data_IF_092180585247
#
_entry.id   IF_092180585247
#
_cell.length_a   1.000
_cell.length_b   1.000
_cell.length_c   1.000
_cell.angle_alpha   90.00
_cell.angle_beta   90.00
_cell.angle_gamma   90.00
#
_symmetry.space_group_name_H-M   'P 1'
#
loop_
_entity.id
_entity.type
_entity.pdbx_description
1 polymer ?
#
# COMPACT_ATOMS: atom_id res chain seq x y z
N UNK A 1 2.78 35.74 13.26
CA UNK A 1 2.34 34.22 13.50
C UNK A 1 3.55 33.99 14.26
N UNK A 2 3.11 33.04 15.67
CA UNK A 2 4.45 32.26 16.32
C UNK A 2 4.80 31.24 14.73
N UNK A 3 6.47 31.00 15.01
CA UNK A 3 6.98 30.46 13.96
C UNK A 3 7.48 28.67 14.93
N UNK A 4 6.71 27.68 14.74
CA UNK A 4 6.78 26.55 14.85
C UNK A 4 7.71 25.80 13.56
N UNK A 5 8.92 25.54 13.78
CA UNK A 5 10.16 24.35 12.94
C UNK A 5 10.07 23.23 13.45
N UNK A 6 9.77 22.39 14.59
CA UNK A 6 10.33 21.77 14.98
C UNK A 6 11.48 21.73 15.15
N UNK A 7 12.36 22.73 15.84
CA UNK A 7 13.79 22.76 15.72
C UNK A 7 14.49 22.40 14.43
N UNK A 8 14.37 22.51 13.47
CA UNK A 8 14.48 22.08 12.19
C UNK A 8 14.78 23.31 11.14
N UNK A 9 14.35 24.48 11.77
CA UNK A 9 14.99 25.94 10.89
C UNK A 9 15.60 27.24 12.06
N UNK A 10 16.99 26.97 12.15
CA UNK A 10 17.35 27.93 13.14
C UNK A 10 17.18 29.32 12.27
N UNK A 11 16.60 29.45 11.02
CA UNK A 11 16.84 30.83 10.68
C UNK A 11 15.00 31.29 10.99
N UNK A 12 14.62 30.60 11.38
CA UNK A 12 13.10 30.77 11.78
C UNK A 12 12.03 30.58 10.12
N UNK A 13 11.33 31.69 10.64
CA UNK A 13 10.38 31.83 9.34
C UNK A 13 10.01 32.99 8.94
N UNK A 14 9.11 32.85 7.71
CA UNK A 14 8.85 34.09 6.89
C UNK A 14 7.32 35.00 7.72
N UNK A 15 7.04 35.64 6.95
CA UNK A 15 6.04 36.24 7.66
C UNK A 15 4.96 35.94 7.12
N UNK A 16 4.78 34.84 6.92
CA UNK A 16 3.48 33.85 6.80
C UNK A 16 3.22 32.95 7.65
N UNK A 17 4.61 32.61 8.62
CA UNK A 17 4.86 31.52 9.34
C UNK A 17 5.13 30.33 8.93
N UNK A 18 5.76 30.34 7.12
CA UNK A 18 6.79 29.01 6.97
C UNK A 18 8.15 29.29 7.15
N UNK A 19 8.73 28.43 7.89
CA UNK A 19 9.64 28.05 8.06
C UNK A 19 10.41 28.07 6.97
N UNK A 20 12.27 28.39 6.99
CA UNK A 20 12.71 29.03 6.06
C UNK A 20 13.93 27.88 5.89
N UNK A 21 14.35 27.48 4.85
CA UNK A 21 15.51 26.64 5.26
C UNK A 21 15.49 25.02 5.92
N UNK A 22 14.46 24.32 6.24
CA UNK A 22 14.25 22.67 6.84
C UNK A 22 15.72 22.42 6.36
N UNK A 23 16.50 22.16 8.09
CA UNK A 23 17.81 21.43 7.56
C UNK A 23 17.29 19.46 8.14
N UNK A 24 18.10 19.18 8.68
CA UNK A 24 18.17 17.92 9.05
C UNK A 24 17.60 16.85 8.72
N UNK A 25 17.41 17.33 7.21
CA UNK A 25 16.53 16.13 5.92
C UNK A 25 15.28 16.38 6.31
N UNK A 26 14.74 17.93 6.90
CA UNK A 26 13.03 17.94 6.94
C UNK A 26 12.80 18.46 5.79
N UNK A 27 11.00 18.80 5.55
CA UNK A 27 10.54 19.47 4.40
C UNK A 27 9.36 19.51 5.18
N UNK A 28 8.27 20.35 4.53
CA UNK A 28 7.07 21.25 4.64
C UNK A 28 6.76 22.45 5.21
N UNK A 29 5.57 22.73 5.83
CA UNK A 29 5.48 24.14 6.08
C UNK A 29 5.91 24.50 7.50
N UNK A 30 6.29 23.65 8.08
CA UNK A 30 6.81 23.41 9.74
C UNK A 30 8.17 22.60 9.59
N UNK A 31 8.53 22.24 8.66
CA UNK A 31 9.30 21.31 8.70
C UNK A 31 9.08 19.72 9.27
N UNK A 32 7.82 19.29 8.83
CA UNK A 32 6.95 18.31 9.99
C UNK A 32 7.37 17.10 9.31
N UNK A 33 7.62 17.17 7.90
CA UNK A 33 7.90 15.39 7.43
C UNK A 33 9.07 15.37 7.13
N UNK A 34 9.88 14.05 6.62
CA UNK A 34 11.08 13.90 6.13
C UNK A 34 11.09 14.16 4.39
N UNK A 35 12.55 14.92 4.19
CA UNK A 35 12.59 14.88 2.89
C UNK A 35 13.00 13.82 2.24
N UNK A 36 12.27 13.53 0.57
CA UNK A 36 12.02 12.33 -0.25
C UNK A 36 13.76 11.57 -0.36
N UNK A 37 13.39 10.60 0.44
CA UNK A 37 14.48 9.54 0.48
C UNK A 37 15.01 9.66 1.97
N UNK A 38 13.98 10.17 2.99
CA UNK A 38 14.42 10.00 4.35
C UNK A 38 13.25 9.50 4.84
N UNK A 39 13.32 8.86 5.61
CA UNK A 39 12.24 8.27 6.43
C UNK A 39 12.41 8.58 8.02
N UNK A 40 11.77 8.52 8.94
CA UNK A 40 11.53 9.14 10.56
C UNK A 40 10.39 9.65 10.91
N UNK A 41 10.36 10.23 12.25
CA UNK A 41 9.66 11.28 12.21
C UNK A 41 10.05 12.57 12.86
N UNK A 42 9.83 13.19 12.13
CA UNK A 42 10.35 14.55 12.19
C UNK A 42 9.77 15.92 13.02
N UNK A 43 9.04 15.22 13.83
CA UNK A 43 8.49 16.28 14.93
C UNK A 43 9.05 16.22 15.88
N UNK A 44 10.01 15.38 16.24
CA UNK A 44 11.10 14.88 17.51
C UNK A 44 11.87 16.07 18.01
N UNK A 45 12.22 17.10 16.78
CA UNK A 45 12.75 17.90 17.24
C UNK A 45 14.70 18.13 17.41
N UNK A 46 15.01 16.66 16.99
CA UNK A 46 16.56 16.61 16.78
C UNK A 46 17.37 16.22 15.47
N UNK A 47 18.32 16.48 15.36
CA UNK A 47 19.03 16.03 14.33
C UNK A 47 18.84 14.66 13.82
N UNK A 48 18.32 13.32 14.21
CA UNK A 48 18.45 12.27 13.85
C UNK A 48 16.72 11.93 13.22
N UNK A 49 16.09 12.92 13.48
CA UNK A 49 14.52 12.80 13.25
C UNK A 49 14.19 12.10 12.13
N UNK A 50 14.91 12.50 11.00
CA UNK A 50 15.01 12.17 9.82
C UNK A 50 16.34 10.91 9.10
N UNK A 51 16.04 9.38 9.03
CA UNK A 51 17.15 8.67 8.65
C UNK A 51 17.33 8.53 7.10
N UNK A 52 18.38 8.38 6.24
CA UNK A 52 18.48 8.10 5.15
C UNK A 52 17.43 6.88 4.84
N UNK A 53 16.93 6.32 3.28
CA UNK A 53 15.94 5.16 3.02
C UNK A 53 17.25 4.58 2.81
N UNK A 54 17.50 2.86 3.44
CA UNK A 54 18.46 1.91 3.21
C UNK A 54 18.11 1.32 1.55
N UNK A 55 17.41 2.10 0.87
CA UNK A 55 16.97 1.15 -0.68
C UNK A 55 17.54 1.94 -1.51
N UNK A 56 18.13 1.13 -2.44
CA UNK A 56 18.85 1.09 -3.82
C UNK A 56 18.54 2.27 -4.69
N UNK A 57 18.99 2.70 -5.68
CA UNK A 57 18.73 3.63 -6.63
C UNK A 57 17.78 4.76 -6.45
N UNK A 58 18.37 5.69 -4.85
CA UNK A 58 17.43 6.49 -5.01
C UNK A 58 15.49 6.67 -4.69
N UNK A 59 15.17 5.49 -4.34
CA UNK A 59 14.25 4.91 -4.12
C UNK A 59 13.44 5.27 -2.37
N UNK A 60 12.40 5.97 -2.84
CA UNK A 60 11.19 6.14 -1.38
C UNK A 60 11.57 5.30 -0.41
N UNK A 61 11.36 5.69 0.81
CA UNK A 61 10.53 4.55 1.85
C UNK A 61 9.61 5.18 3.03
N UNK A 62 9.38 4.16 3.78
CA UNK A 62 7.99 4.17 4.28
C UNK A 62 8.26 3.19 6.12
N UNK A 63 8.03 4.00 7.02
CA UNK A 63 8.15 2.63 8.21
C UNK A 63 6.53 2.14 7.97
N UNK A 64 6.93 0.83 7.73
CA UNK A 64 5.92 -0.49 7.81
C UNK A 64 4.69 -0.30 9.16
N UNK A 65 3.77 -1.27 9.32
CA UNK A 65 3.20 -1.14 10.66
C UNK A 65 4.17 -2.29 11.62
N UNK A 66 5.19 -3.23 10.88
CA UNK A 66 5.67 -4.14 11.72
C UNK A 66 7.25 -3.65 12.37
N UNK A 67 7.42 -1.77 12.20
CA UNK A 67 7.80 -0.82 12.31
C UNK A 67 9.51 -1.11 11.44
N UNK A 68 9.22 -2.09 10.26
CA UNK A 68 10.06 -2.10 9.48
C UNK A 68 10.20 -1.29 8.46
N UNK A 69 11.65 -0.89 8.17
CA UNK A 69 11.63 0.20 6.23
C UNK A 69 11.94 -0.58 5.53
N UNK A 70 10.29 -0.13 4.67
CA UNK A 70 9.87 -0.79 3.26
C UNK A 70 10.65 0.66 2.12
N UNK A 71 10.97 -0.39 1.14
CA UNK A 71 11.26 0.73 -0.14
C UNK A 71 9.74 0.92 -0.90
N UNK A 72 9.81 2.56 -1.31
CA UNK A 72 8.43 2.34 -2.73
C UNK A 72 9.30 2.63 -3.96
N UNK A 73 8.43 1.66 -4.82
CA UNK A 73 8.88 1.70 -6.15
C UNK A 73 10.54 0.91 -6.76
N UNK A 74 10.94 -0.52 -6.25
CA UNK A 74 12.10 -0.75 -6.39
C UNK A 74 12.63 -0.47 -8.15
N UNK A 75 14.04 -0.33 -8.10
CA UNK A 75 14.72 -0.07 -9.72
C UNK A 75 14.83 -1.42 -10.08
N UNK A 76 14.58 -1.12 -11.77
CA UNK A 76 14.34 -2.18 -12.56
C UNK A 76 15.32 -3.30 -12.43
N UNK A 77 14.72 -4.54 -12.28
CA UNK A 77 15.26 -5.80 -12.01
C UNK A 77 15.67 -5.61 -10.19
N UNK A 78 15.51 -5.53 -9.45
CA UNK A 78 15.11 -5.48 -7.82
C UNK A 78 13.49 -5.73 -7.32
N UNK A 79 13.21 -6.56 -6.28
CA UNK A 79 12.24 -6.45 -5.91
C UNK A 79 12.40 -6.85 -3.79
N UNK A 80 11.25 -6.80 -3.13
CA UNK A 80 11.38 -7.29 -1.62
C UNK A 80 10.72 -5.81 -0.89
N UNK A 81 10.95 -5.78 0.23
CA UNK A 81 10.91 -4.70 0.82
C UNK A 81 11.40 -3.85 1.35
N UNK A 82 13.25 -4.47 0.99
CA UNK A 82 13.94 -3.61 0.59
C UNK A 82 15.02 -3.29 -0.83
N UNK A 83 14.30 -3.79 -1.81
CA UNK A 83 14.87 -3.80 -3.24
C UNK A 83 16.30 -4.81 -3.18
N UNK A 84 16.13 -5.19 -2.03
CA UNK A 84 17.34 -6.34 -2.20
C UNK A 84 17.78 -7.56 -2.67
N UNK A 85 17.01 -7.98 -3.22
CA UNK A 85 16.73 -9.28 -4.13
C UNK A 85 16.37 -9.02 -5.23
N UNK A 86 16.71 -9.90 -6.16
CA UNK A 86 16.49 -9.87 -7.55
C UNK A 86 14.97 -10.13 -8.01
N UNK A 87 14.46 -9.05 -8.94
CA UNK A 87 13.09 -9.47 -9.33
C UNK A 87 12.65 -10.83 -10.15
N UNK A 88 11.60 -11.01 -10.72
CA UNK A 88 11.07 -12.15 -11.07
C UNK A 88 11.46 -12.36 -12.60
N UNK A 89 12.42 -13.08 -12.96
CA UNK A 89 13.24 -12.86 -14.40
C UNK A 89 14.28 -12.72 -14.62
N UNK A 90 15.09 -12.23 -13.32
CA UNK A 90 16.58 -11.56 -12.83
C UNK A 90 17.34 -12.34 -11.66
N UNK A 91 18.17 -12.93 -11.85
CA UNK A 91 19.20 -13.09 -11.57
C UNK A 91 20.77 -12.20 -11.00
N UNK A 92 21.26 -13.01 -9.99
CA UNK A 92 22.92 -12.41 -9.36
C UNK A 92 23.52 -12.44 -10.88
N UNK A 93 24.23 -11.08 -10.86
CA UNK A 93 25.21 -11.10 -11.96
C UNK A 93 26.66 -12.20 -11.60
N UNK A 94 27.21 -13.44 -12.33
CA UNK A 94 28.61 -13.83 -12.12
C UNK A 94 29.62 -12.93 -12.60
N UNK A 95 29.42 -11.90 -13.27
CA UNK A 95 30.34 -10.86 -13.76
C UNK A 95 30.86 -9.63 -12.79
N UNK A 96 32.12 -9.86 -12.75
CA UNK A 96 32.78 -8.49 -11.42
C UNK A 96 32.51 -7.21 -12.52
N UNK A 97 31.78 -6.43 -11.95
CA UNK A 97 31.18 -4.94 -12.62
C UNK A 97 30.08 -5.02 -13.21
N UNK A 98 29.15 -6.08 -13.11
CA UNK A 98 27.89 -6.26 -13.99
C UNK A 98 27.25 -5.55 -13.25
N UNK A 99 25.59 -5.58 -13.60
CA UNK A 99 24.55 -5.29 -12.97
C UNK A 99 24.36 -6.26 -11.39
N UNK A 100 24.11 -5.47 -10.51
CA UNK A 100 23.54 -6.32 -9.43
C UNK A 100 22.93 -7.51 -9.73
N UNK A 101 21.14 -7.42 -10.93
CA UNK A 101 20.54 -8.24 -11.46
C UNK A 101 20.57 -8.09 -12.59
N UNK A 102 20.52 -9.43 -13.16
CA UNK A 102 20.67 -9.55 -14.85
C UNK A 102 19.20 -10.11 -14.99
N UNK A 103 18.65 -10.02 -16.19
CA UNK A 103 17.44 -10.93 -16.99
C UNK A 103 17.92 -12.46 -17.49
N UNK A 104 17.72 -13.27 -16.41
CA UNK A 104 18.20 -14.57 -16.82
C UNK A 104 18.00 -15.00 -18.58
N UNK A 105 17.13 -14.36 -19.00
CA UNK A 105 16.84 -14.13 -20.81
C UNK A 105 17.29 -13.69 -21.44
N UNK A 106 17.73 -14.30 -23.03
CA UNK A 106 17.74 -13.51 -24.03
C UNK A 106 16.73 -13.45 -24.43
N UNK A 107 15.73 -12.16 -25.12
CA UNK A 107 15.14 -12.03 -26.09
C UNK A 107 15.49 -11.66 -27.52
N UNK A 108 15.89 -12.81 -28.07
CA UNK A 108 16.49 -12.62 -29.89
C UNK A 108 15.16 -12.20 -30.51
N UNK A 109 15.22 -11.83 -31.61
CA UNK A 109 14.33 -10.87 -31.80
C UNK A 109 13.24 -12.51 -32.85
N UNK A 110 13.84 -13.59 -33.29
CA UNK A 110 12.84 -15.01 -33.56
C UNK A 110 13.34 -16.14 -32.30
N UNK A 111 13.34 -16.10 -30.79
CA UNK A 111 13.14 -16.89 -30.13
C UNK A 111 13.07 -16.06 -28.68
N UNK A 112 12.08 -16.53 -28.20
CA UNK A 112 12.46 -16.35 -26.77
C UNK A 112 12.64 -17.46 -26.40
N UNK A 113 14.01 -17.26 -25.76
CA UNK A 113 14.76 -18.42 -24.82
C UNK A 113 13.71 -18.01 -23.32
N UNK A 114 13.26 -19.29 -22.84
CA UNK A 114 12.88 -19.21 -21.22
C UNK A 114 14.25 -20.27 -20.86
N UNK A 115 15.27 -19.48 -19.90
CA UNK A 115 15.95 -20.12 -19.18
C UNK A 115 15.10 -21.07 -18.17
N UNK A 116 15.48 -22.37 -18.22
CA UNK A 116 14.93 -23.34 -17.27
C UNK A 116 15.63 -22.42 -15.95
N UNK A 117 14.30 -22.53 -14.82
CA UNK A 117 14.63 -21.97 -13.76
C UNK A 117 16.04 -22.64 -13.22
N UNK A 118 16.69 -21.64 -12.17
CA UNK A 118 18.24 -22.70 -11.63
C UNK A 118 17.19 -23.14 -10.58
N UNK A 119 17.42 -24.47 -10.63
CA UNK A 119 17.61 -25.36 -9.02
C UNK A 119 16.10 -25.16 -8.51
N UNK A 120 15.56 -26.11 -8.62
CA UNK A 120 15.25 -27.06 -7.64
C UNK A 120 13.97 -26.95 -6.74
N UNK A 121 13.47 -25.68 -6.30
CA UNK A 121 12.47 -25.35 -5.43
C UNK A 121 11.07 -26.05 -6.38
N UNK A 122 10.37 -26.89 -5.79
CA UNK A 122 8.86 -27.21 -5.95
C UNK A 122 8.59 -26.08 -6.60
N UNK A 123 7.69 -26.28 -7.85
CA UNK A 123 6.26 -25.78 -8.04
C UNK A 123 5.35 -25.48 -7.56
N UNK A 124 5.29 -25.18 -5.92
CA UNK A 124 4.50 -24.34 -5.32
C UNK A 124 4.81 -22.96 -5.18
N UNK A 125 3.79 -22.22 -6.22
CA UNK A 125 3.65 -20.87 -6.51
C UNK A 125 3.44 -19.86 -4.50
N UNK A 126 4.36 -19.39 -4.55
CA UNK A 126 4.43 -18.87 -3.69
C UNK A 126 3.30 -17.86 -3.17
N UNK A 127 2.37 -17.44 -3.34
CA UNK A 127 1.32 -16.49 -3.81
C UNK A 127 -0.18 -17.58 -3.79
N UNK A 128 0.40 -18.81 -3.94
CA UNK A 128 -1.27 -19.57 -4.29
C UNK A 128 -2.24 -19.59 -3.28
N UNK A 129 -1.36 -20.08 -1.88
CA UNK A 129 -1.98 -19.74 -0.53
C UNK A 129 -3.20 -18.07 -0.77
N UNK A 130 -2.39 -17.16 -1.13
CA UNK A 130 -2.65 -15.86 -0.86
C UNK A 130 -3.68 -15.55 -1.72
N UNK A 131 -3.36 -15.85 -2.78
CA UNK A 131 -4.58 -15.84 -4.08
C UNK A 131 -5.90 -16.70 -3.51
N UNK A 132 -5.74 -17.81 -3.31
CA UNK A 132 -6.80 -18.32 -2.37
C UNK A 132 -7.57 -17.81 -1.17
N UNK A 133 -6.95 -17.52 -0.66
CA UNK A 133 -7.44 -16.56 0.52
C UNK A 133 -8.13 -15.45 0.02
N UNK A 134 -7.77 -14.94 -1.10
CA UNK A 134 -7.98 -13.54 -1.79
C UNK A 134 -9.64 -13.86 -2.46
N UNK A 135 -9.82 -14.77 -3.17
CA UNK A 135 -11.04 -15.76 -3.54
C UNK A 135 -12.06 -16.19 -2.39
N UNK A 136 -11.23 -16.40 -0.97
CA UNK A 136 -12.49 -16.90 -0.31
C UNK A 136 -12.98 -15.78 0.53
N UNK A 137 -12.36 -14.75 0.70
CA UNK A 137 -12.29 -13.33 0.96
C UNK A 137 -13.91 -12.73 0.13
N UNK A 138 -13.45 -12.55 -1.31
CA UNK A 138 -14.57 -12.26 -1.74
C UNK A 138 -15.98 -12.79 -1.93
N UNK A 139 -15.93 -14.50 -2.16
CA UNK A 139 -16.78 -15.03 -2.24
C UNK A 139 -17.71 -14.73 -0.31
N UNK A 140 -16.92 -14.66 0.12
CA UNK A 140 -17.36 -14.10 1.60
C UNK A 140 -18.28 -13.22 1.61
N UNK A 141 -17.72 -12.19 0.99
CA UNK A 141 -18.40 -10.94 1.13
C UNK A 141 -19.58 -10.57 0.14
N UNK A 142 -19.36 -11.41 -0.85
CA UNK A 142 -20.65 -11.65 -1.91
C UNK A 142 -21.44 -12.71 -0.98
N UNK A 143 -21.67 -13.91 -0.62
CA UNK A 143 -22.38 -14.12 0.13
C UNK A 143 -23.55 -13.12 1.35
N UNK A 144 -22.33 -12.69 2.19
CA UNK A 144 -22.80 -11.57 3.08
C UNK A 144 -23.91 -10.10 2.13
N UNK A 145 -23.64 -9.91 1.15
CA UNK A 145 -24.36 -8.66 0.67
C UNK A 145 -26.14 -9.39 -0.17
N UNK A 146 -25.69 -10.82 -0.60
CA UNK A 146 -26.57 -11.32 -0.82
C UNK A 146 -27.43 -11.78 0.19
N UNK A 147 -27.31 -12.01 1.55
CA UNK A 147 -27.86 -12.36 2.65
C UNK A 147 -28.77 -10.93 2.90
N UNK A 148 -27.84 -10.01 3.24
CA UNK A 148 -28.48 -9.14 3.11
C UNK A 148 -29.77 -8.20 2.15
N UNK A 149 -29.66 -8.72 1.06
CA UNK A 149 -30.46 -8.17 0.25
C UNK A 149 -31.89 -8.91 0.21
N UNK A 150 -31.89 -10.20 0.77
CA UNK A 150 -32.98 -11.27 1.36
C UNK A 150 -33.13 -10.97 2.55
N UNK A 151 -33.09 -10.46 3.47
CA UNK A 151 -33.59 -9.79 4.61
C UNK A 151 -34.22 -8.66 4.71
N UNK A 152 -33.45 -7.69 3.53
CA UNK A 152 -34.52 -6.29 3.03
C UNK A 152 -35.64 -7.14 2.22
N UNK A 153 -35.63 -7.93 1.35
CA UNK A 153 -36.38 -8.18 0.49
C UNK A 153 -37.53 -8.79 1.17
N UNK A 154 -37.34 -9.76 2.47
CA UNK A 154 -38.69 -9.88 3.27
C UNK A 154 -39.00 -9.03 4.34
N UNK A 155 -38.32 -8.31 4.60
CA UNK A 155 -38.63 -7.40 5.79
C UNK A 155 -39.85 -6.44 4.52
N UNK A 156 -39.20 -5.38 3.29
CA UNK A 156 -40.58 -5.51 2.44
C UNK A 156 -41.61 -6.10 2.63
N UNK A 157 -41.24 -7.45 2.32
CA UNK A 157 -43.03 -8.18 2.24
C UNK A 157 -43.54 -8.35 3.30
N UNK A 158 -42.83 -8.21 4.68
CA UNK A 158 -43.76 -7.60 5.89
C UNK A 158 -44.25 -6.75 5.73
N UNK A 159 -43.10 -5.49 5.49
CA UNK A 159 -44.38 -3.93 5.33
C UNK A 159 -45.31 -3.98 4.53
N UNK A 160 -45.54 -4.30 2.78
CA UNK A 160 -46.33 -4.16 2.40
C UNK A 160 -47.20 -5.51 2.49
N UNK A 161 -47.39 -6.85 3.46
CA UNK A 161 -48.30 -7.30 4.02
C UNK A 161 -48.98 -6.69 5.41
N UNK A 162 -48.32 -6.36 5.99
CA UNK A 162 -48.57 -5.21 7.30
C UNK A 162 -49.80 -4.22 7.27
N UNK A 163 -48.69 -3.35 5.79
CA UNK A 163 -49.97 -2.33 4.77
C UNK A 163 -51.75 -2.87 4.02
N UNK A 164 -51.09 -3.97 3.51
CA UNK A 164 -52.40 -4.41 2.81
C UNK A 164 -53.49 -4.96 4.47
N UNK A 165 -53.20 -5.61 4.84
CA UNK A 165 -53.92 -6.12 6.08
C UNK A 165 -54.66 -4.45 7.31
N UNK A 166 -54.02 -3.84 7.42
CA UNK A 166 -54.18 -2.23 7.43
C UNK A 166 -55.35 -1.85 6.61
N UNK A 167 -55.44 -1.63 5.77
CA UNK A 167 -55.82 -1.17 4.13
C UNK A 167 -57.71 -2.24 4.64
N UNK A 168 -57.04 -3.72 4.46
CA UNK A 168 -58.32 -4.42 4.64
C UNK A 168 -59.43 -4.21 5.75
N UNK A 169 -58.83 -3.83 7.23
CA UNK A 169 -59.57 -3.61 7.83
C UNK A 169 -60.19 -2.48 8.28
N UNK A 170 -59.28 -1.48 7.36
CA UNK A 170 -60.02 -0.20 7.45
C UNK A 170 -61.49 -0.27 6.50
N UNK A 171 -61.22 -0.65 5.88
CA UNK A 171 -62.64 -0.90 4.88
C UNK A 171 -63.86 -1.72 5.43
N UNK A 172 -63.23 -2.69 6.55
CA UNK A 172 -64.43 -3.58 6.91
C UNK A 172 -64.95 -2.35 8.17
N UNK A 173 -64.19 -1.67 8.38
CA UNK A 173 -64.42 -0.84 9.79
C UNK A 173 -65.45 0.67 9.41
N UNK A 174 -65.61 0.61 7.85
CA UNK A 174 -66.29 2.00 7.49
C UNK A 174 -67.69 1.15 6.73
N UNK A 175 -67.71 -0.14 6.75
CA UNK A 175 -68.80 -0.68 6.27
C UNK A 175 -70.01 -0.92 7.22
N UNK A 176 -69.91 -1.01 8.71
CA UNK A 176 -70.54 -0.82 9.47
C UNK A 176 -71.30 0.53 9.83
#
# INVERSE_FOLDING_TARGET
PPCDCNNHSPRGCDSYGRCLLCEHSTEGYHCESCKKGYYGNATQGTPYDCSPCPCPGTSDCYLGNDGQVKCRNCPAGFSGDRCDKCAPGYTLSARTGGRDCEPIGRVEPDRIQFVDNPQGMSSADPYAAQREQYRQRQLQQQQQQQQQQQQRQQLQHRRHRRRRYRVTASKRFHRQ
#
